data_IF_427059252037
#
_entry.id   IF_427059252037
#
_cell.length_a   1.000
_cell.length_b   1.000
_cell.length_c   1.000
_cell.angle_alpha   90.00
_cell.angle_beta   90.00
_cell.angle_gamma   90.00
#
_symmetry.space_group_name_H-M   'P 1'
#
loop_
_entity.id
_entity.type
_entity.pdbx_description
1 polymer ?
#
# COMPACT_ATOMS: atom_id res chain seq x y z
N UNK A 1 -16.75 35.32 26.99
CA UNK A 1 -15.54 34.80 28.12
C UNK A 1 -15.08 33.58 26.86
N UNK A 2 -13.45 34.02 26.88
CA UNK A 2 -12.71 33.12 25.42
C UNK A 2 -12.63 32.09 25.98
N UNK A 3 -13.07 31.16 25.21
CA UNK A 3 -12.94 29.58 25.34
C UNK A 3 -11.57 29.14 25.67
N UNK A 4 -11.21 28.33 26.54
CA UNK A 4 -9.98 28.05 27.31
C UNK A 4 -9.35 27.18 25.53
N UNK A 5 -8.17 26.98 25.61
CA UNK A 5 -7.37 26.72 24.92
C UNK A 5 -7.66 24.98 24.68
N UNK A 6 -7.63 24.07 23.80
CA UNK A 6 -7.88 23.02 23.98
C UNK A 6 -6.66 22.26 24.05
N UNK A 7 -6.43 21.53 24.48
CA UNK A 7 -4.91 20.65 24.68
C UNK A 7 -4.41 19.79 22.61
N UNK A 8 -3.38 19.87 22.46
CA UNK A 8 -3.03 19.16 21.12
C UNK A 8 -4.28 17.72 21.04
N UNK A 9 -3.97 17.04 21.71
CA UNK A 9 -4.29 15.55 21.77
C UNK A 9 -6.18 16.03 21.75
N UNK A 10 -6.79 17.36 22.35
CA UNK A 10 -8.39 17.31 22.51
C UNK A 10 -8.58 17.97 20.65
N UNK A 11 -7.46 18.95 20.57
CA UNK A 11 -7.78 19.22 19.14
C UNK A 11 -7.92 17.95 18.10
N UNK A 12 -6.82 17.35 17.93
CA UNK A 12 -6.41 16.31 16.81
C UNK A 12 -7.77 15.26 17.41
N UNK A 13 -8.12 15.18 18.42
CA UNK A 13 -9.73 14.49 18.43
C UNK A 13 -10.79 15.15 17.99
N UNK A 14 -10.97 16.19 18.06
CA UNK A 14 -11.87 17.10 17.15
C UNK A 14 -12.10 17.14 15.67
N UNK A 15 -10.73 17.34 15.15
CA UNK A 15 -10.73 17.47 13.95
C UNK A 15 -10.82 15.84 13.34
N UNK A 16 -10.11 14.92 14.08
CA UNK A 16 -10.88 13.65 13.44
C UNK A 16 -12.72 13.07 13.60
N UNK A 17 -12.85 13.55 14.92
CA UNK A 17 -14.30 13.65 14.74
C UNK A 17 -15.24 14.26 13.70
N UNK A 18 -14.75 15.50 13.19
CA UNK A 18 -15.12 16.32 12.36
C UNK A 18 -14.79 15.71 10.95
N UNK A 19 -13.73 15.09 10.56
CA UNK A 19 -13.59 14.45 9.43
C UNK A 19 -14.59 12.93 9.36
N UNK A 20 -14.66 12.45 10.22
CA UNK A 20 -15.42 11.57 10.21
C UNK A 20 -16.83 11.62 9.57
N UNK A 21 -17.20 13.15 10.15
CA UNK A 21 -18.78 13.08 9.54
C UNK A 21 -18.69 13.52 8.29
N UNK A 22 -17.53 13.81 7.26
CA UNK A 22 -17.56 14.50 5.89
C UNK A 22 -18.20 12.79 4.86
N UNK A 23 -18.38 13.05 3.85
CA UNK A 23 -18.63 12.30 2.74
C UNK A 23 -17.42 11.78 2.28
N UNK A 24 -17.55 10.22 2.12
CA UNK A 24 -16.20 9.17 1.76
C UNK A 24 -16.18 9.75 0.84
N UNK A 25 -14.69 10.03 0.06
CA UNK A 25 -13.80 10.32 -1.11
C UNK A 25 -14.36 9.21 -2.12
N UNK A 26 -14.50 9.82 -3.38
CA UNK A 26 -14.92 9.12 -4.93
C UNK A 26 -13.84 7.65 -4.58
N UNK A 27 -14.05 7.23 -5.10
CA UNK A 27 -13.66 5.95 -5.74
C UNK A 27 -13.12 6.27 -7.18
N UNK A 28 -11.75 5.73 -7.64
CA UNK A 28 -11.26 5.40 -8.82
C UNK A 28 -10.29 4.10 -8.83
N UNK A 29 -10.82 3.50 -10.07
CA UNK A 29 -10.02 2.16 -10.60
C UNK A 29 -8.41 2.68 -11.03
N UNK A 30 -7.19 2.20 -10.81
CA UNK A 30 -6.09 2.56 -10.94
C UNK A 30 -5.19 1.20 -11.55
N UNK A 31 -4.08 0.89 -12.55
CA UNK A 31 -3.16 -0.04 -12.51
C UNK A 31 -2.63 -0.02 -11.53
N UNK A 32 -1.78 -1.67 -10.98
CA UNK A 32 -1.16 -1.78 -9.96
C UNK A 32 0.38 -0.91 -10.04
N UNK A 33 0.75 -0.54 -11.04
CA UNK A 33 1.70 0.60 -11.40
C UNK A 33 1.97 1.81 -10.38
N UNK A 34 0.36 2.34 -10.53
CA UNK A 34 -0.15 3.17 -10.08
C UNK A 34 -0.75 3.38 -8.53
N UNK A 35 -1.04 1.84 -8.47
CA UNK A 35 -1.98 1.87 -6.58
C UNK A 35 -0.99 2.00 -5.88
N UNK A 36 0.79 1.80 -5.66
CA UNK A 36 1.12 2.13 -4.46
C UNK A 36 0.75 3.54 -3.74
N UNK A 37 1.32 3.08 -2.40
CA UNK A 37 0.95 4.25 -1.40
C UNK A 37 -0.59 5.10 -1.78
N UNK A 38 -1.38 4.24 -2.60
CA UNK A 38 -2.87 4.54 -2.46
C UNK A 38 -3.86 3.94 -1.56
N UNK A 39 -4.98 4.12 -1.50
CA UNK A 39 -5.60 3.73 -0.20
C UNK A 39 -7.24 2.53 -0.44
N UNK A 40 -6.90 1.45 -0.73
CA UNK A 40 -7.91 0.46 -0.65
C UNK A 40 -9.11 0.84 -0.58
N UNK A 41 -10.04 0.93 -1.27
CA UNK A 41 -11.39 1.73 -1.11
C UNK A 41 -12.61 0.27 -0.96
N UNK A 42 -12.17 -1.13 -0.81
CA UNK A 42 -12.91 -2.05 -0.79
C UNK A 42 -11.87 -3.12 -0.62
N UNK A 43 -12.26 -4.13 0.43
CA UNK A 43 -11.68 -5.23 0.49
C UNK A 43 -10.72 -5.77 -0.87
N UNK A 44 -9.64 -6.63 -0.62
CA UNK A 44 -8.64 -7.08 -1.45
C UNK A 44 -8.51 -8.43 -1.44
N UNK A 45 -9.01 -9.59 -2.48
CA UNK A 45 -8.73 -10.92 -2.40
C UNK A 45 -8.19 -11.53 -3.04
N UNK A 46 -7.39 -12.65 -2.76
CA UNK A 46 -6.84 -13.82 -3.07
C UNK A 46 -7.89 -14.27 -4.46
N UNK A 47 -7.73 -13.85 -5.77
CA UNK A 47 -8.22 -14.90 -6.89
C UNK A 47 -8.07 -16.25 -7.37
N UNK A 48 -7.01 -16.29 -6.72
CA UNK A 48 -6.72 -18.12 -6.89
C UNK A 48 -5.24 -18.56 -5.61
N UNK A 49 -5.38 -19.81 -5.16
CA UNK A 49 -4.20 -20.55 -4.59
C UNK A 49 -3.04 -19.76 -5.15
N UNK A 50 -2.04 -19.82 -4.62
CA UNK A 50 -0.63 -19.53 -4.71
C UNK A 50 0.22 -20.32 -3.32
N UNK A 51 1.26 -21.43 -4.02
CA UNK A 51 1.18 -21.93 -5.24
C UNK A 51 -0.01 -22.12 -5.86
N UNK A 52 -0.12 -22.12 -7.18
CA UNK A 52 -1.51 -22.59 -7.94
C UNK A 52 -1.74 -23.87 -8.12
N UNK A 53 -0.32 -24.65 -7.82
CA UNK A 53 -0.31 -26.25 -7.95
C UNK A 53 0.48 -26.91 -7.09
N UNK A 54 0.92 -28.23 -6.84
CA UNK A 54 1.49 -28.56 -6.22
C UNK A 54 2.91 -28.66 -7.04
N UNK A 55 4.03 -27.71 -6.24
CA UNK A 55 5.21 -27.89 -6.89
C UNK A 55 6.33 -28.37 -5.79
N UNK A 56 7.84 -28.55 -6.99
CA UNK A 56 8.93 -28.94 -5.84
C UNK A 56 9.56 -27.51 -5.43
N UNK A 57 10.30 -27.80 -3.97
CA UNK A 57 10.69 -26.76 -4.05
C UNK A 57 12.32 -26.65 -3.82
N UNK A 58 12.57 -27.93 -4.63
CA UNK A 58 14.07 -27.87 -4.82
C UNK A 58 14.40 -29.08 -5.95
N UNK A 59 15.94 -28.95 -6.58
CA UNK A 59 16.13 -30.09 -8.00
C UNK A 59 15.92 -31.44 -7.25
N UNK A 60 15.50 -32.63 -8.24
CA UNK A 60 15.61 -33.68 -7.72
C UNK A 60 14.57 -34.57 -8.80
N UNK A 61 14.08 -35.63 -7.49
CA UNK A 61 13.31 -36.65 -8.67
C UNK A 61 11.76 -36.94 -7.50
N UNK A 62 11.32 -36.43 -8.08
CA UNK A 62 9.71 -36.54 -8.02
C UNK A 62 9.41 -38.56 -8.15
N UNK A 63 8.99 -39.03 -6.95
CA UNK A 63 8.66 -40.30 -6.41
C UNK A 63 7.11 -40.34 -6.06
N UNK A 64 6.76 -42.00 -6.27
CA UNK A 64 6.46 -42.21 -4.85
C UNK A 64 6.82 -42.77 -3.65
N UNK A 65 6.39 -42.05 -2.28
CA UNK A 65 7.25 -42.64 -1.12
C UNK A 65 7.38 -44.09 -1.04
N UNK A 66 6.52 -45.08 -1.34
CA UNK A 66 6.49 -46.32 -1.51
C UNK A 66 7.42 -47.05 -2.21
N UNK A 67 7.82 -46.61 -2.94
CA UNK A 67 8.99 -47.26 -4.06
C UNK A 67 10.29 -46.80 -3.49
N UNK A 68 10.71 -45.75 -2.26
CA UNK A 68 11.74 -45.67 -1.35
C UNK A 68 11.63 -46.28 -0.22
N UNK A 69 10.89 -47.45 -0.08
CA UNK A 69 10.91 -48.00 1.50
C UNK A 69 11.65 -48.62 1.92
N UNK A 70 12.63 -49.35 0.61
CA UNK A 70 13.81 -50.34 1.00
C UNK A 70 15.14 -49.95 0.97
N UNK A 71 15.39 -48.09 0.62
CA UNK A 71 16.37 -47.23 0.20
C UNK A 71 17.25 -47.18 1.41
N UNK A 72 18.52 -47.25 1.19
CA UNK A 72 19.05 -46.46 2.29
C UNK A 72 21.11 -46.16 1.23
N UNK A 73 21.57 -46.02 2.18
CA UNK A 73 23.00 -45.80 1.36
C UNK A 73 23.54 -47.03 0.80
N UNK A 74 23.66 -48.16 1.53
CA UNK A 74 24.25 -49.51 1.11
C UNK A 74 23.36 -50.67 0.25
N UNK A 75 21.72 -50.26 0.50
CA UNK A 75 20.92 -50.61 -0.26
C UNK A 75 20.28 -49.85 -1.26
N UNK A 76 20.57 -49.10 -1.85
CA UNK A 76 19.60 -48.45 -2.89
C UNK A 76 18.77 -48.97 -3.91
N UNK A 77 17.51 -48.39 -4.40
CA UNK A 77 16.54 -48.74 -4.93
C UNK A 77 17.05 -47.94 -6.42
N UNK A 78 16.57 -48.70 -7.30
CA UNK A 78 17.37 -47.91 -8.84
C UNK A 78 15.91 -47.82 -9.42
N UNK A 79 15.52 -46.54 -10.09
CA UNK A 79 14.19 -46.03 -10.65
C UNK A 79 14.52 -45.91 -11.99
N UNK A 80 13.87 -46.55 -13.07
CA UNK A 80 13.70 -45.30 -14.27
C UNK A 80 13.41 -44.15 -14.50
N UNK A 81 13.98 -43.53 -15.13
CA UNK A 81 13.91 -42.04 -15.19
C UNK A 81 12.43 -41.52 -16.24
N UNK A 82 11.48 -41.78 -16.09
CA UNK A 82 10.39 -42.11 -16.77
C UNK A 82 9.97 -39.54 -17.44
N UNK A 83 9.64 -39.11 -17.23
CA UNK A 83 9.57 -37.72 -17.28
C UNK A 83 10.67 -37.09 -16.81
N UNK A 84 11.26 -35.46 -17.34
CA UNK A 84 11.57 -34.34 -16.88
C UNK A 84 10.89 -32.87 -17.16
N UNK A 85 10.84 -32.73 -16.02
CA UNK A 85 10.32 -31.42 -15.45
C UNK A 85 10.85 -30.62 -15.06
N UNK A 86 10.35 -29.49 -15.95
CA UNK A 86 10.74 -27.67 -15.38
C UNK A 86 9.37 -26.79 -14.81
N UNK A 87 10.22 -25.43 -14.37
CA UNK A 87 9.23 -24.62 -14.22
C UNK A 87 8.83 -24.10 -15.44
N UNK A 88 6.98 -24.33 -15.58
CA UNK A 88 6.50 -24.00 -16.52
C UNK A 88 5.71 -25.14 -17.27
N UNK A 89 6.61 -26.07 -16.89
CA UNK A 89 5.61 -27.68 -17.71
C UNK A 89 4.33 -27.36 -17.26
N UNK A 90 3.78 -28.34 -17.68
CA UNK A 90 2.12 -28.69 -17.21
C UNK A 90 2.40 -30.35 -17.52
N UNK A 91 2.44 -31.38 -16.42
CA UNK A 91 2.33 -32.53 -16.76
C UNK A 91 0.87 -33.09 -16.70
N UNK A 92 0.73 -33.52 -17.94
CA UNK A 92 -0.36 -34.18 -17.99
C UNK A 92 -1.06 -35.93 -17.57
N UNK A 93 0.73 -36.25 -17.95
CA UNK A 93 0.27 -38.08 -17.73
C UNK A 93 1.15 -38.23 -15.81
N UNK A 94 0.39 -39.35 -15.66
CA UNK A 94 0.55 -39.60 -14.10
C UNK A 94 1.69 -40.54 -14.28
N UNK A 95 3.24 -39.80 -13.43
CA UNK A 95 4.13 -41.11 -12.55
C UNK A 95 3.12 -42.38 -12.85
N UNK A 96 4.00 -43.44 -13.47
CA UNK A 96 4.01 -44.46 -13.34
C UNK A 96 4.72 -45.02 -11.43
N UNK A 97 4.01 -45.85 -11.02
CA UNK A 97 4.65 -46.56 -9.82
C UNK A 97 6.18 -47.30 -10.25
N UNK A 98 7.15 -46.99 -9.69
CA UNK A 98 8.41 -47.75 -9.86
C UNK A 98 9.36 -46.95 -10.70
N UNK A 99 8.64 -45.62 -11.03
CA UNK A 99 9.43 -44.96 -11.90
C UNK A 99 9.77 -43.60 -11.45
N UNK A 100 10.74 -42.74 -11.70
CA UNK A 100 10.94 -41.67 -11.21
C UNK A 100 10.65 -40.42 -12.16
N UNK A 101 10.28 -39.48 -12.01
CA UNK A 101 10.41 -37.71 -12.28
C UNK A 101 11.97 -37.14 -12.21
N UNK A 102 12.74 -36.80 -13.01
CA UNK A 102 13.88 -35.84 -12.75
C UNK A 102 12.78 -34.35 -12.77
N UNK A 103 12.64 -33.80 -11.96
CA UNK A 103 11.99 -32.08 -11.43
C UNK A 103 13.13 -31.26 -11.26
N UNK A 104 12.68 -29.83 -11.58
CA UNK A 104 13.41 -28.32 -10.76
C UNK A 104 12.40 -27.91 -10.11
N UNK A 105 13.65 -27.17 -9.57
CA UNK A 105 12.78 -26.00 -8.77
C UNK A 105 11.98 -25.41 -9.48
N UNK A 106 10.56 -25.30 -8.59
CA UNK A 106 9.34 -24.60 -8.88
C UNK A 106 8.55 -25.37 -10.01
N UNK A 107 9.39 -26.46 -10.56
CA UNK A 107 8.12 -27.78 -11.60
C UNK A 107 6.99 -27.93 -10.63
N UNK A 108 6.20 -28.35 -11.49
CA UNK A 108 4.40 -28.67 -10.83
C UNK A 108 5.05 -30.37 -10.96
N UNK A 109 4.27 -30.87 -9.30
CA UNK A 109 4.53 -32.53 -9.59
C UNK A 109 3.55 -33.29 -10.13
N UNK A 110 4.06 -34.37 -10.83
CA UNK A 110 3.72 -34.86 -11.96
C UNK A 110 2.48 -35.60 -11.08
N UNK A 111 1.08 -35.71 -11.73
CA UNK A 111 0.37 -36.80 -10.91
C UNK A 111 0.27 -38.28 -10.30
N UNK A 112 0.70 -38.71 -9.37
CA UNK A 112 0.89 -39.79 -8.85
C UNK A 112 2.31 -39.55 -7.79
N UNK A 113 2.89 -38.84 -8.26
CA UNK A 113 3.94 -38.85 -7.07
C UNK A 113 3.42 -37.91 -6.07
N UNK A 114 4.13 -38.34 -4.76
CA UNK A 114 3.53 -37.77 -3.74
C UNK A 114 5.23 -37.45 -2.76
N UNK A 115 5.96 -37.08 -3.46
CA UNK A 115 7.15 -37.04 -2.50
C UNK A 115 8.31 -36.40 -3.69
N UNK A 116 9.24 -35.48 -3.32
CA UNK A 116 10.28 -35.03 -3.74
C UNK A 116 12.16 -35.66 -2.90
N UNK A 117 13.08 -36.34 -3.87
CA UNK A 117 13.67 -36.65 -3.24
C UNK A 117 15.22 -35.14 -3.76
N UNK A 118 15.67 -34.83 -2.94
CA UNK A 118 17.17 -34.34 -3.70
C UNK A 118 17.89 -34.91 -3.97
N UNK A 119 18.31 -34.00 -5.11
CA UNK A 119 19.52 -34.76 -5.70
C UNK A 119 20.55 -34.76 -5.37
N UNK A 120 20.91 -34.28 -4.37
CA UNK A 120 22.37 -35.10 -3.70
C UNK A 120 22.09 -35.99 -2.71
N UNK A 121 20.41 -36.85 -2.49
CA UNK A 121 20.43 -37.90 -2.03
C UNK A 121 20.25 -38.98 -3.38
N UNK A 122 21.24 -38.77 -4.45
CA UNK A 122 20.79 -39.65 -5.61
C UNK A 122 22.26 -39.74 -6.36
N UNK A 123 22.18 -40.44 -7.24
CA UNK A 123 23.42 -40.51 -8.43
C UNK A 123 23.30 -39.81 -9.06
N UNK A 124 22.28 -38.99 -9.24
CA UNK A 124 21.83 -37.82 -10.50
C UNK A 124 21.84 -38.30 -11.60
N UNK A 125 21.01 -39.82 -11.69
CA UNK A 125 21.08 -41.01 -13.43
C UNK A 125 20.17 -40.17 -13.96
N UNK A 126 20.12 -39.79 -15.86
CA UNK A 126 19.34 -39.44 -16.49
C UNK A 126 18.79 -40.47 -17.13
N UNK A 127 18.58 -41.53 -17.33
CA UNK A 127 18.02 -42.33 -17.63
C UNK A 127 17.22 -43.55 -16.52
N UNK A 128 18.07 -43.75 -15.58
CA UNK A 128 17.95 -44.71 -13.88
C UNK A 128 18.67 -43.45 -12.94
N UNK A 129 17.61 -43.71 -11.67
CA UNK A 129 18.46 -43.14 -10.75
C UNK A 129 18.47 -43.76 -9.53
N UNK A 130 19.22 -44.11 -8.77
CA UNK A 130 19.85 -44.61 -7.52
C UNK A 130 19.14 -43.60 -6.55
N UNK A 131 18.14 -44.24 -5.75
CA UNK A 131 17.63 -43.48 -4.49
C UNK A 131 18.45 -44.28 -3.54
N UNK A 132 19.37 -43.34 -2.41
CA UNK A 132 19.80 -43.53 -1.14
C UNK A 132 19.14 -43.48 0.26
N UNK A 133 18.11 -42.76 0.02
CA UNK A 133 17.03 -41.98 1.06
C UNK A 133 15.56 -42.91 0.62
N UNK A 134 15.17 -43.19 2.27
CA UNK A 134 13.53 -43.68 2.15
C UNK A 134 13.25 -42.16 2.60
N UNK A 135 11.78 -41.52 1.91
CA UNK A 135 10.89 -40.41 2.15
C UNK A 135 9.75 -40.83 2.63
N UNK A 136 9.08 -40.42 3.62
CA UNK A 136 7.27 -40.02 3.87
C UNK A 136 7.11 -39.57 2.51
N UNK A 137 5.45 -39.63 2.69
CA UNK A 137 4.45 -39.56 1.53
C UNK A 137 4.32 -37.77 2.12
N UNK A 138 4.18 -36.64 1.10
CA UNK A 138 4.34 -35.38 1.20
C UNK A 138 5.91 -34.79 1.43
N UNK A 139 7.10 -35.32 1.54
CA UNK A 139 8.16 -35.10 2.14
C UNK A 139 8.77 -33.81 0.87
N UNK A 140 8.60 -32.87 0.97
CA UNK A 140 9.71 -31.67 -0.07
C UNK A 140 8.63 -31.55 -0.98
N UNK A 141 7.48 -31.52 -0.80
CA UNK A 141 6.21 -30.60 -1.79
C UNK A 141 5.73 -29.92 -0.88
N UNK A 142 5.94 -28.56 -1.31
CA UNK A 142 4.91 -26.87 -1.46
C UNK A 142 3.74 -27.08 -2.03
N UNK A 143 2.09 -27.55 -1.18
CA UNK A 143 1.46 -27.37 -1.48
C UNK A 143 0.45 -26.32 -2.20
N UNK A 144 -0.27 -26.48 -3.22
CA UNK A 144 -1.21 -26.03 -3.73
C UNK A 144 -1.76 -24.83 -2.57
N UNK A 145 -1.89 -23.44 -2.62
CA UNK A 145 -2.79 -22.86 -1.72
C UNK A 145 -1.67 -22.44 -0.24
N UNK A 146 -0.66 -23.30 -0.06
CA UNK A 146 0.23 -23.21 1.25
C UNK A 146 0.16 -21.77 1.41
N UNK A 147 0.69 -20.97 0.89
CA UNK A 147 0.96 -19.58 0.79
C UNK A 147 0.04 -18.87 0.71
N UNK A 148 -1.18 -18.87 0.10
CA UNK A 148 -2.16 -17.75 0.25
C UNK A 148 -3.35 -18.95 -0.28
N UNK A 149 -4.61 -18.83 0.39
CA UNK A 149 -5.44 -19.59 -0.29
C UNK A 149 -6.63 -18.64 -1.23
N UNK A 150 -7.35 -19.36 -2.75
CA UNK A 150 -8.18 -18.69 -2.51
C UNK A 150 -8.85 -17.59 -1.94
N UNK A 151 -9.65 -16.72 -2.19
CA UNK A 151 -10.64 -15.65 -1.32
C UNK A 151 -10.09 -15.24 0.07
N UNK A 152 -8.69 -15.61 0.21
CA UNK A 152 -8.27 -14.95 1.56
C UNK A 152 -7.94 -13.57 1.54
N UNK A 153 -7.85 -12.50 2.45
CA UNK A 153 -7.81 -11.61 2.20
C UNK A 153 -6.09 -10.91 2.16
N UNK A 154 -6.38 -9.85 1.32
CA UNK A 154 -4.83 -9.30 0.84
C UNK A 154 -4.53 -8.04 1.54
N UNK A 155 -5.66 -7.13 1.47
CA UNK A 155 -5.60 -5.84 2.18
C UNK A 155 -6.99 -5.22 2.46
N UNK A 156 -7.14 -5.37 3.60
CA UNK A 156 -9.01 -4.45 3.77
C UNK A 156 -8.91 -3.40 3.30
N UNK A 157 -9.93 -3.09 3.23
CA UNK A 157 -10.51 -1.41 3.00
C UNK A 157 -10.40 -0.37 3.48
N UNK A 158 -9.31 0.59 3.10
CA UNK A 158 -8.66 2.02 4.15
C UNK A 158 -7.25 1.37 4.23
N UNK A 159 -6.98 0.19 3.76
CA UNK A 159 -4.91 -0.09 3.89
C UNK A 159 -5.00 0.80 2.78
N UNK A 160 -3.48 1.25 3.00
CA UNK A 160 -2.59 2.15 2.18
C UNK A 160 -2.03 0.88 1.50
N UNK A 161 -2.07 0.89 0.22
CA UNK A 161 -1.33 -0.17 -0.26
C UNK A 161 0.18 0.06 -0.50
N UNK A 162 1.09 -0.93 -0.08
CA UNK A 162 2.65 -1.32 0.12
C UNK A 162 2.99 -1.97 -1.18
N UNK A 163 4.31 -1.33 -1.34
CA UNK A 163 4.74 -2.29 -2.24
C UNK A 163 4.74 -3.83 -2.78
N UNK A 164 4.53 -4.75 -1.09
CA UNK A 164 4.32 -6.01 -0.89
C UNK A 164 2.99 -6.27 -1.12
N UNK A 165 2.24 -5.64 -1.23
CA UNK A 165 0.00 -5.45 -1.44
C UNK A 165 0.41 -5.64 -3.38
N UNK A 166 1.31 -5.04 -3.80
CA UNK A 166 1.18 -4.74 -5.32
C UNK A 166 1.74 -6.28 -5.22
N UNK A 167 2.82 -6.78 -5.06
CA UNK A 167 3.55 -7.58 -5.83
C UNK A 167 2.66 -8.99 -5.43
N UNK A 168 2.12 -9.19 -4.62
CA UNK A 168 1.06 -10.21 -4.22
C UNK A 168 -0.12 -10.22 -4.81
N UNK A 169 -1.28 -8.96 -5.45
CA UNK A 169 -1.66 -8.61 -6.66
C UNK A 169 -1.46 -9.14 -7.60
N UNK A 170 -0.42 -8.76 -7.70
CA UNK A 170 0.13 -9.00 -9.69
C UNK A 170 0.54 -10.65 -9.76
N UNK A 171 0.45 -11.20 -8.75
CA UNK A 171 0.98 -12.85 -8.35
C UNK A 171 -0.24 -13.71 -8.44
N UNK A 172 -1.32 -13.26 -8.13
CA UNK A 172 -2.64 -12.99 -8.01
C UNK A 172 -3.46 -12.88 -9.66
N UNK A 173 -2.48 -12.32 -10.41
CA UNK A 173 -2.98 -11.86 -12.01
C UNK A 173 -4.06 -10.83 -12.10
N UNK A 174 -4.15 -10.06 -10.84
CA UNK A 174 -4.84 -8.89 -10.48
C UNK A 174 -4.11 -7.91 -11.25
N UNK A 175 -4.64 -6.88 -12.52
CA UNK A 175 -4.26 -5.85 -12.95
C UNK A 175 -4.49 -4.30 -12.52
N UNK A 176 -5.61 -4.48 -11.61
CA UNK A 176 -6.12 -3.48 -11.39
C UNK A 176 -6.39 -2.95 -10.00
N UNK A 177 -6.25 -2.26 -8.85
CA UNK A 177 -6.91 -2.04 -7.71
C UNK A 177 -8.32 -1.29 -7.46
N UNK A 178 -9.11 -0.98 -6.88
CA UNK A 178 -10.22 -0.11 -6.55
C UNK A 178 -9.83 0.82 -5.47
N UNK A 179 -9.17 2.11 -5.72
CA UNK A 179 -9.00 2.92 -4.50
C UNK A 179 -9.78 4.49 -4.43
N UNK A 180 -9.45 4.99 -3.07
CA UNK A 180 -10.00 6.29 -2.87
C UNK A 180 -8.79 7.06 -3.64
N UNK A 181 -9.84 8.10 -4.76
CA UNK A 181 -8.91 9.74 -5.25
C UNK A 181 -7.94 10.31 -4.08
N UNK A 182 -7.34 10.70 -4.43
CA UNK A 182 -6.38 11.63 -3.45
C UNK A 182 -7.18 12.57 -3.23
N UNK A 183 -7.42 13.55 -2.46
CA UNK A 183 -7.72 14.38 -1.56
C UNK A 183 -7.27 15.55 -2.18
N UNK A 184 -7.41 16.57 -2.22
CA UNK A 184 -7.24 18.09 -2.78
C UNK A 184 -7.40 18.74 -1.61
N UNK A 185 -5.94 19.63 -1.27
CA UNK A 185 -5.65 20.23 -0.55
C UNK A 185 -5.38 21.81 -0.74
N UNK A 186 -6.03 23.04 -1.00
CA UNK A 186 -6.29 24.07 -0.65
C UNK A 186 -4.98 24.98 0.09
N UNK A 187 -3.87 25.62 -0.30
CA UNK A 187 -3.19 25.62 0.72
C UNK A 187 -3.28 27.47 0.04
N UNK A 188 -3.21 28.63 1.05
CA UNK A 188 -3.73 29.82 0.95
C UNK A 188 -3.06 30.48 2.22
N UNK A 189 -1.82 31.36 1.43
CA UNK A 189 -0.63 32.17 2.48
C UNK A 189 -1.11 33.84 2.13
N UNK A 190 -1.44 33.70 3.58
CA UNK A 190 -1.83 35.22 3.81
C UNK A 190 -0.75 36.42 3.77
N UNK A 191 -0.81 37.90 3.70
CA UNK A 191 0.30 38.28 3.92
C UNK A 191 0.80 39.57 2.68
N UNK A 192 0.37 40.78 3.15
CA UNK A 192 0.61 41.77 2.50
C UNK A 192 2.25 41.73 1.78
N UNK A 193 3.02 41.40 3.41
CA UNK A 193 4.75 40.99 2.56
C UNK A 193 5.31 40.04 1.60
N UNK A 194 4.36 39.25 1.49
CA UNK A 194 5.18 38.11 0.86
C UNK A 194 5.06 38.00 -0.71
N UNK A 195 6.23 37.69 -1.38
CA UNK A 195 6.63 37.54 -2.47
C UNK A 195 6.60 36.40 -2.81
N UNK A 196 6.42 35.54 -3.99
CA UNK A 196 6.42 34.40 -4.47
C UNK A 196 8.27 33.88 -4.70
N UNK A 197 8.63 32.48 -4.10
CA UNK A 197 10.12 32.38 -5.14
C UNK A 197 10.05 33.07 -6.48
N UNK A 198 11.35 33.69 -6.40
CA UNK A 198 11.62 33.98 -8.22
C UNK A 198 10.98 34.97 -8.46
N UNK A 199 10.56 35.83 -8.17
CA UNK A 199 10.10 37.56 -7.61
C UNK A 199 11.58 38.51 -7.21
N UNK A 200 11.51 39.57 -7.27
CA UNK A 200 12.38 40.84 -7.24
C UNK A 200 11.98 41.16 -5.71
N UNK A 201 13.42 40.87 -5.02
CA UNK A 201 12.81 41.36 -3.33
C UNK A 201 13.09 42.67 -3.57
N UNK A 202 12.16 43.68 -2.36
CA UNK A 202 11.50 44.66 -2.22
C UNK A 202 11.75 45.08 -0.58
N UNK A 203 12.13 46.15 -0.11
CA UNK A 203 12.28 46.66 1.10
C UNK A 203 10.70 46.28 1.45
N UNK A 204 10.52 45.61 2.78
CA UNK A 204 9.37 45.50 3.49
C UNK A 204 8.71 43.92 3.07
N UNK A 205 9.30 43.32 2.16
CA UNK A 205 8.82 41.86 1.57
C UNK A 205 9.88 40.65 2.19
N UNK A 206 9.06 39.73 2.31
CA UNK A 206 9.80 38.25 2.29
C UNK A 206 9.11 37.19 1.91
N UNK A 207 9.80 36.19 1.22
CA UNK A 207 9.06 35.02 0.59
C UNK A 207 8.38 34.03 0.86
N UNK A 208 7.24 33.37 0.62
CA UNK A 208 6.95 32.45 0.89
C UNK A 208 7.50 30.98 1.00
N UNK A 209 7.77 31.01 2.17
CA UNK A 209 8.50 29.78 2.52
C UNK A 209 7.22 29.02 3.27
N UNK A 210 6.27 29.50 3.64
CA UNK A 210 5.72 28.72 4.53
C UNK A 210 4.33 27.89 3.77
N UNK A 211 3.78 28.90 2.62
CA UNK A 211 2.99 27.74 1.58
C UNK A 211 3.74 26.65 0.92
N UNK A 212 5.23 26.99 0.46
CA UNK A 212 5.65 26.39 -0.54
C UNK A 212 6.14 25.04 0.54
N UNK A 213 6.28 24.98 1.92
CA UNK A 213 6.98 24.13 2.41
C UNK A 213 5.39 23.43 2.76
N UNK A 214 4.52 23.38 3.35
CA UNK A 214 3.16 23.26 3.72
C UNK A 214 2.64 22.25 2.33
N UNK A 215 2.54 22.89 1.28
CA UNK A 215 2.68 22.27 -0.31
C UNK A 215 3.58 20.88 -0.54
N UNK A 216 4.60 21.07 -0.18
CA UNK A 216 5.55 20.12 -0.21
C UNK A 216 4.85 18.67 0.76
N UNK A 217 4.97 18.99 1.61
CA UNK A 217 4.69 18.38 2.95
C UNK A 217 3.49 17.33 2.48
N UNK A 218 2.33 18.63 2.02
CA UNK A 218 0.89 17.49 1.35
C UNK A 218 1.55 16.92 0.24
N UNK A 219 1.98 17.22 -0.52
CA UNK A 219 2.45 16.53 -1.56
C UNK A 219 3.27 15.16 -0.97
N UNK A 220 4.02 15.05 -0.15
CA UNK A 220 4.94 13.73 0.10
C UNK A 220 4.03 12.87 0.64
N UNK A 221 3.11 13.50 1.58
CA UNK A 221 1.73 12.73 2.28
C UNK A 221 0.60 12.34 1.07
N UNK A 222 1.02 12.38 -0.22
CA UNK A 222 -0.26 11.26 -1.14
C UNK A 222 -1.30 12.69 -1.53
N UNK A 223 -1.34 13.85 -0.89
CA UNK A 223 -2.24 15.05 -1.12
C UNK A 223 -2.02 15.52 -2.87
N UNK A 224 -3.19 15.58 -3.78
CA UNK A 224 -2.99 16.56 -4.65
C UNK A 224 -2.84 18.09 -3.93
N UNK A 225 -2.21 19.13 -4.34
CA UNK A 225 -2.27 20.44 -3.73
C UNK A 225 -2.34 21.63 -4.43
N UNK A 226 -3.17 22.69 -4.11
CA UNK A 226 -3.37 23.86 -4.84
C UNK A 226 -2.77 24.77 -4.16
N UNK A 227 -2.17 25.74 -4.38
CA UNK A 227 -1.79 26.93 -3.61
C UNK A 227 -1.88 28.02 -4.67
N UNK A 228 -2.00 29.15 -3.35
CA UNK A 228 -2.16 30.54 -3.67
C UNK A 228 -1.78 31.35 -2.63
N UNK A 229 -1.41 32.99 -2.95
CA UNK A 229 -1.23 33.29 -2.02
C UNK A 229 -2.40 34.96 -2.11
N UNK A 230 -2.45 35.44 -0.80
CA UNK A 230 -3.21 36.66 -0.80
C UNK A 230 -2.92 37.68 -0.10
N UNK A 231 -3.25 39.46 -0.33
CA UNK A 231 -2.83 40.62 0.54
C UNK A 231 -4.06 39.98 2.28
N UNK A 232 -3.78 41.13 3.06
CA UNK A 232 -3.94 40.88 4.63
C UNK A 232 -5.48 41.76 4.08
N UNK A 233 -6.16 41.54 3.22
CA UNK A 233 -7.70 42.18 3.07
C UNK A 233 -8.32 40.93 3.55
N UNK A 234 -9.43 41.26 4.22
CA UNK A 234 -10.78 40.06 4.58
C UNK A 234 -11.48 39.60 3.65
N UNK A 235 -11.79 40.56 2.58
CA UNK A 235 -12.55 40.40 1.66
C UNK A 235 -11.82 39.59 0.32
N UNK A 236 -10.67 39.82 0.24
CA UNK A 236 -9.53 39.28 -1.07
C UNK A 236 -9.77 37.57 0.03
N UNK A 237 -8.95 37.77 1.49
CA UNK A 237 -9.20 36.00 2.04
C UNK A 237 -10.54 35.28 1.64
N UNK A 238 -11.48 35.62 1.68
CA UNK A 238 -12.81 35.10 2.06
C UNK A 238 -12.96 34.67 0.20
N UNK A 239 -13.23 35.16 -0.49
CA UNK A 239 -13.27 35.12 -2.03
C UNK A 239 -11.96 34.05 -2.23
N UNK A 240 -10.84 34.24 -2.02
CA UNK A 240 -10.06 33.29 -2.56
C UNK A 240 -10.16 31.66 -1.87
N UNK A 241 -10.33 31.95 -0.63
CA UNK A 241 -10.67 30.54 0.07
C UNK A 241 -11.82 29.93 -0.44
N UNK A 242 -13.33 30.62 -0.50
CA UNK A 242 -13.85 30.29 -1.33
C UNK A 242 -14.08 29.81 -2.33
N UNK A 243 -12.98 30.25 -3.44
CA UNK A 243 -12.54 29.99 -4.24
C UNK A 243 -11.77 28.77 -4.53
N UNK A 244 -11.05 28.41 -3.86
CA UNK A 244 -10.33 27.10 -3.27
C UNK A 244 -11.74 25.53 -2.77
N UNK A 245 -12.56 26.30 -1.97
CA UNK A 245 -13.28 25.01 -1.12
C UNK A 245 -14.16 24.61 -1.90
N UNK A 246 -14.12 25.34 -3.49
CA UNK A 246 -15.58 24.58 -4.73
C UNK A 246 -14.38 23.44 -5.53
N UNK A 247 -12.91 23.63 -5.48
CA UNK A 247 -11.82 22.93 -6.39
C UNK A 247 -11.13 21.77 -4.88
N UNK A 248 -11.05 21.96 -3.90
CA UNK A 248 -10.28 21.46 -2.62
C UNK A 248 -11.33 20.74 -1.54
N UNK A 249 -11.24 19.71 -1.07
CA UNK A 249 -11.46 18.90 0.23
C UNK A 249 -11.35 19.49 1.27
N UNK A 250 -10.22 20.48 1.24
CA UNK A 250 -10.04 21.05 2.42
C UNK A 250 -8.84 22.25 2.15
N UNK A 251 -8.58 23.44 2.95
CA UNK A 251 -7.73 24.58 2.71
C UNK A 251 -7.38 24.26 4.15
N UNK A 252 -5.42 24.80 3.86
CA UNK A 252 -5.25 24.99 4.98
C UNK A 252 -4.27 26.32 4.72
N UNK A 253 -4.55 27.58 5.63
CA UNK A 253 -3.90 28.80 5.71
C UNK A 253 -2.62 28.90 6.36
N UNK A 254 -2.15 29.89 6.34
CA UNK A 254 -0.91 29.79 6.66
C UNK A 254 -0.80 31.84 6.87
N UNK A 255 -0.54 32.46 8.24
CA UNK A 255 -0.84 33.77 8.27
C UNK A 255 -2.25 33.96 9.28
N UNK A 256 -2.37 35.11 9.69
CA UNK A 256 -3.74 35.98 10.17
C UNK A 256 -4.59 35.24 11.15
N UNK A 257 -3.69 34.21 11.78
CA UNK A 257 -4.42 33.58 12.82
C UNK A 257 -3.97 34.14 14.34
N UNK A 258 -3.18 34.86 14.64
CA UNK A 258 -2.46 35.71 15.85
C UNK A 258 -3.39 36.68 16.57
N UNK A 259 -2.87 37.25 17.83
CA UNK A 259 -4.04 38.36 18.25
C UNK A 259 -3.13 39.61 17.76
N UNK A 260 -3.13 39.76 16.53
CA UNK A 260 -2.60 40.98 16.07
C UNK A 260 -3.67 41.87 15.75
N UNK A 261 -3.34 43.13 15.23
CA UNK A 261 -4.73 43.95 14.33
C UNK A 261 -4.83 43.28 13.34
N UNK A 262 -4.04 42.59 12.63
CA UNK A 262 -4.46 42.44 11.13
C UNK A 262 -4.75 40.77 10.91
N UNK A 263 -5.19 40.28 12.22
CA UNK A 263 -5.87 38.93 12.12
C UNK A 263 -6.90 38.98 11.78
N UNK A 264 -7.46 38.46 10.29
CA UNK A 264 -8.62 38.78 9.77
C UNK A 264 -9.32 37.47 9.92
N UNK A 265 -8.65 36.07 10.06
CA UNK A 265 -9.20 34.73 9.71
C UNK A 265 -10.44 34.50 10.81
N UNK A 266 -10.68 34.99 12.15
CA UNK A 266 -11.82 34.89 12.63
C UNK A 266 -13.47 35.65 12.07
N UNK A 267 -12.83 36.99 11.14
CA UNK A 267 -13.64 37.81 10.69
C UNK A 267 -13.90 36.76 9.22
N UNK A 268 -13.16 36.46 8.51
CA UNK A 268 -13.24 36.01 7.31
C UNK A 268 -13.96 34.37 7.94
N UNK A 269 -14.06 33.54 8.37
CA UNK A 269 -14.66 32.42 8.98
C UNK A 269 -16.10 32.62 9.40
N UNK A 270 -16.57 33.63 9.75
CA UNK A 270 -17.72 34.20 10.04
C UNK A 270 -18.37 34.64 9.02
N UNK A 271 -17.38 35.45 7.74
CA UNK A 271 -18.49 35.71 6.65
C UNK A 271 -18.84 34.44 5.42
N UNK A 272 -17.58 33.32 5.96
CA UNK A 272 -17.79 31.88 5.54
C UNK A 272 -19.10 31.07 6.22
N UNK A 273 -19.03 31.69 6.96
CA UNK A 273 -20.58 31.02 8.25
C UNK A 273 -19.78 29.70 8.46
N UNK A 274 -18.82 29.44 8.59
CA UNK A 274 -17.99 28.45 9.06
C UNK A 274 -18.56 27.85 10.28
N UNK A 275 -18.25 26.38 11.07
CA UNK A 275 -18.69 26.25 12.10
C UNK A 275 -17.05 25.63 12.25
N UNK A 276 -16.95 26.59 13.85
CA UNK A 276 -15.31 26.49 14.63
C UNK A 276 -15.49 24.63 15.14
N UNK A 277 -14.37 24.09 15.14
CA UNK A 277 -14.46 22.91 15.42
C UNK A 277 -13.29 23.22 16.55
N UNK A 278 -11.79 23.82 16.84
CA UNK A 278 -11.28 24.77 17.64
C UNK A 278 -10.74 26.38 17.32
N UNK A 279 -11.13 26.94 18.40
CA UNK A 279 -9.45 27.66 18.59
C UNK A 279 -8.70 28.28 19.69
N UNK A 280 -7.80 27.59 19.15
CA UNK A 280 -6.27 27.84 20.18
C UNK A 280 -5.97 26.87 20.61
N UNK A 281 -4.84 26.09 20.45
CA UNK A 281 -4.14 25.07 21.26
C UNK A 281 -3.11 25.53 22.36
N UNK A 282 -3.07 25.01 23.37
CA UNK A 282 -2.10 24.79 24.93
C UNK A 282 -0.99 24.22 24.36
N UNK A 283 -0.37 24.31 23.62
CA UNK A 283 0.97 24.44 22.81
C UNK A 283 2.00 25.90 22.54
N UNK A 284 3.54 25.82 22.75
CA UNK A 284 3.65 26.87 22.57
C UNK A 284 5.44 26.12 21.42
N UNK A 285 5.91 26.33 20.87
CA UNK A 285 4.93 27.52 19.93
C UNK A 285 4.11 27.07 19.23
N UNK A 286 3.41 27.81 18.50
CA UNK A 286 2.16 27.15 17.61
C UNK A 286 0.49 27.19 18.14
N UNK A 287 0.40 27.76 19.54
CA UNK A 287 -0.98 27.92 19.81
C UNK A 287 -2.14 28.23 19.18
N UNK A 288 -1.28 30.06 18.02
CA UNK A 288 -2.74 30.34 17.31
C UNK A 288 -3.04 29.39 16.27
N UNK A 289 -3.61 28.61 16.50
CA UNK A 289 -4.46 27.41 15.19
C UNK A 289 -5.91 27.50 15.56
N UNK A 290 -6.92 27.60 14.21
CA UNK A 290 -7.99 27.09 13.88
C UNK A 290 -8.30 26.45 13.66
N UNK A 291 -9.26 25.68 13.35
CA UNK A 291 -10.08 24.65 12.58
C UNK A 291 -11.36 24.45 12.40
N UNK A 292 -12.06 25.00 11.27
CA UNK A 292 -13.70 25.02 11.15
C UNK A 292 -14.14 24.10 10.02
N UNK A 293 -15.34 24.10 10.09
CA UNK A 293 -16.37 23.37 8.72
C UNK A 293 -16.69 24.83 8.11
N UNK A 294 -16.85 24.25 6.55
CA UNK A 294 -17.51 25.59 5.91
C UNK A 294 -18.36 24.87 5.17
#
# INVERSE_FOLDING_TARGET
MKQPFCTPAQALRRVLDAAAALPVPATERVPLDDACGRIAARDLCARMDQPPFDRSPLDGYALHSADTAGAGEKTPVTLPVVMKLYAGDAPAAALPAGCAARIMTGAPLPPGADCVLMQELTDGGEEQVRIYARLQPNANVVFRGEDIAAGSPIAAAGTVLTPAHIGVLAGQGIPDAEVFRPLTVGVLATGSELLEAGEAWAPGKIYDANGIQNAARLRQLGFAVERTHCSDDPEEIAARMKELLTRCDAVITSGGVSVGQKDYLPTVLEMLHAEPVFAGVAQKPGSPMIAAQV
#
